data_IF_345457059802
#
_entry.id   IF_345457059802
#
_cell.length_a   1.000
_cell.length_b   1.000
_cell.length_c   1.000
_cell.angle_alpha   90.00
_cell.angle_beta   90.00
_cell.angle_gamma   90.00
#
_symmetry.space_group_name_H-M   'P 1'
#
loop_
_entity.id
_entity.type
_entity.pdbx_description
1 polymer ?
#
# COMPACT_ATOMS: atom_id res chain seq x y z
N UNK A 1 -8.41 -8.41 -12.94
CA UNK A 1 -7.73 -7.23 -13.08
C UNK A 1 -6.64 -7.53 -14.00
N UNK A 2 -6.89 -6.41 -15.01
CA UNK A 2 -5.68 -6.47 -16.01
C UNK A 2 -4.06 -5.66 -15.37
N UNK A 3 -3.33 -6.21 -15.22
CA UNK A 3 -1.74 -5.69 -14.38
C UNK A 3 -1.13 -4.97 -15.46
N UNK A 4 -0.82 -4.09 -15.51
CA UNK A 4 -0.45 -2.95 -16.51
C UNK A 4 1.36 -3.36 -17.19
N UNK A 5 1.59 -3.84 -17.85
CA UNK A 5 2.79 -3.52 -18.56
C UNK A 5 3.63 -2.67 -18.31
N UNK A 6 4.83 -2.81 -17.60
CA UNK A 6 5.77 -1.59 -17.49
C UNK A 6 6.54 -1.61 -18.28
N UNK A 7 7.10 -3.03 -18.87
CA UNK A 7 8.31 -3.14 -19.48
C UNK A 7 8.69 -2.51 -20.80
N UNK A 8 9.23 -1.97 -21.38
CA UNK A 8 9.91 -1.62 -22.80
C UNK A 8 9.23 -0.54 -22.83
N UNK A 9 8.76 0.27 -21.98
CA UNK A 9 7.56 1.77 -22.00
C UNK A 9 8.42 3.06 -22.21
N UNK A 10 8.41 3.77 -23.38
CA UNK A 10 9.42 4.88 -23.99
C UNK A 10 8.33 6.30 -23.09
N UNK A 11 9.45 7.21 -22.91
CA UNK A 11 8.89 8.34 -21.65
C UNK A 11 7.62 8.81 -22.16
N UNK A 12 7.48 9.20 -23.08
CA UNK A 12 5.83 9.90 -23.16
C UNK A 12 4.73 8.44 -22.90
N UNK A 13 5.01 7.30 -23.26
CA UNK A 13 3.59 6.22 -22.79
C UNK A 13 3.71 6.09 -21.38
N UNK A 14 5.00 6.38 -20.59
CA UNK A 14 5.19 6.44 -18.60
C UNK A 14 4.61 7.63 -18.80
N UNK A 15 4.50 8.86 -19.37
CA UNK A 15 3.81 9.69 -18.58
C UNK A 15 2.16 10.02 -19.45
N UNK A 16 1.95 9.42 -20.03
CA UNK A 16 0.51 9.10 -20.88
C UNK A 16 -0.59 8.55 -19.69
N UNK A 17 -0.11 8.20 -18.53
CA UNK A 17 -0.85 7.16 -17.71
C UNK A 17 -1.89 7.94 -16.52
N UNK A 18 -3.24 8.15 -16.77
CA UNK A 18 -3.90 8.88 -16.87
C UNK A 18 -4.36 9.19 -15.02
N UNK A 19 -4.35 7.75 -14.21
CA UNK A 19 -4.33 7.19 -12.95
C UNK A 19 -3.66 8.05 -12.04
N UNK A 20 -4.77 8.46 -10.63
CA UNK A 20 -3.81 9.01 -9.83
C UNK A 20 -4.27 8.23 -8.49
N UNK A 21 -3.75 7.12 -8.23
CA UNK A 21 -4.04 6.29 -7.36
C UNK A 21 -2.55 5.58 -7.10
N UNK A 22 -1.92 4.81 -5.91
CA UNK A 22 -0.62 4.58 -5.73
C UNK A 22 -0.19 3.53 -6.55
N UNK A 23 -1.00 2.45 -7.16
CA UNK A 23 -0.54 1.61 -8.44
C UNK A 23 -0.04 2.52 -9.79
N UNK A 24 -0.48 3.43 -9.68
CA UNK A 24 -0.07 4.15 -11.11
C UNK A 24 1.03 4.96 -10.93
N UNK A 25 1.37 5.41 -9.94
CA UNK A 25 2.59 5.99 -9.27
C UNK A 25 4.08 4.22 -9.27
N UNK A 26 3.41 3.51 -8.87
CA UNK A 26 4.64 2.75 -8.63
C UNK A 26 4.41 1.87 -10.02
N UNK A 27 3.85 1.70 -10.73
CA UNK A 27 3.58 1.40 -12.24
C UNK A 27 4.24 2.44 -12.76
N UNK A 28 4.79 3.77 -12.71
CA UNK A 28 5.91 4.71 -13.55
C UNK A 28 6.97 4.09 -12.69
N UNK A 29 6.90 4.46 -11.36
CA UNK A 29 8.14 3.92 -10.97
C UNK A 29 9.33 2.65 -11.38
N UNK A 30 8.34 1.42 -11.77
CA UNK A 30 8.50 0.78 -12.42
C UNK A 30 8.98 1.05 -14.06
N UNK A 31 7.78 1.51 -14.37
CA UNK A 31 8.15 2.00 -16.01
C UNK A 31 9.71 2.87 -16.09
N UNK A 32 10.14 3.51 -15.26
CA UNK A 32 11.26 4.45 -15.00
C UNK A 32 12.64 3.91 -15.45
N UNK A 33 12.35 2.47 -13.81
CA UNK A 33 13.39 1.53 -13.47
C UNK A 33 13.98 0.78 -14.73
N UNK A 34 12.92 0.32 -15.72
CA UNK A 34 13.24 -0.69 -16.78
C UNK A 34 13.80 0.52 -17.98
N UNK A 35 12.96 1.16 -17.78
CA UNK A 35 13.41 2.50 -19.05
C UNK A 35 15.14 2.74 -19.11
N UNK A 36 15.86 2.95 -17.44
CA UNK A 36 16.96 3.17 -16.91
C UNK A 36 17.73 2.19 -17.41
N UNK A 37 17.31 0.63 -16.81
CA UNK A 37 17.78 -0.25 -16.68
C UNK A 37 18.60 -0.46 -18.42
N UNK A 38 17.39 -0.22 -19.45
CA UNK A 38 18.21 -0.44 -20.93
C UNK A 38 18.87 0.59 -21.75
N UNK A 39 18.57 1.57 -21.15
CA UNK A 39 19.06 3.03 -21.55
C UNK A 39 20.36 3.77 -20.83
N UNK A 40 20.34 3.43 -19.70
CA UNK A 40 21.32 3.90 -18.91
C UNK A 40 21.27 4.95 -18.60
N UNK A 41 19.65 6.41 -19.23
CA UNK A 41 19.81 7.19 -18.74
C UNK A 41 19.11 7.62 -17.20
N UNK A 42 20.52 8.65 -16.63
CA UNK A 42 20.62 8.84 -14.94
C UNK A 42 19.47 9.33 -14.12
N UNK A 43 18.30 10.52 -15.20
CA UNK A 43 17.36 10.82 -15.03
C UNK A 43 16.27 9.98 -14.66
N UNK A 44 16.10 8.89 -15.69
CA UNK A 44 14.91 7.70 -15.50
C UNK A 44 14.88 7.18 -14.22
N UNK A 45 16.73 7.00 -13.71
CA UNK A 45 16.81 6.71 -12.22
C UNK A 45 16.11 7.41 -11.62
N UNK A 46 16.24 8.73 -11.13
CA UNK A 46 15.35 9.87 -10.48
C UNK A 46 14.50 9.90 -10.43
N UNK A 47 13.34 9.98 -12.05
CA UNK A 47 12.17 9.52 -11.51
C UNK A 47 11.27 8.34 -11.21
N UNK A 48 12.33 7.25 -11.19
CA UNK A 48 11.66 5.83 -10.79
C UNK A 48 11.71 6.54 -8.90
N UNK A 49 12.92 6.76 -8.54
CA UNK A 49 12.87 7.01 -6.84
C UNK A 49 11.74 8.14 -7.11
N UNK A 50 11.49 9.20 -7.29
CA UNK A 50 10.24 10.21 -7.02
C UNK A 50 8.81 9.64 -7.11
N UNK A 51 8.80 8.48 -7.93
CA UNK A 51 7.74 8.17 -8.66
C UNK A 51 7.06 7.17 -7.66
N UNK A 52 8.10 6.22 -7.34
CA UNK A 52 8.23 5.15 -6.12
C UNK A 52 7.97 5.68 -4.74
N UNK A 53 8.70 6.81 -4.39
CA UNK A 53 8.42 7.21 -2.96
C UNK A 53 6.88 7.80 -2.82
N UNK A 54 6.52 8.80 -3.84
CA UNK A 54 4.93 9.07 -4.29
C UNK A 54 3.80 8.01 -3.82
N UNK A 55 4.31 7.08 -4.81
CA UNK A 55 3.38 6.11 -4.78
C UNK A 55 3.45 5.25 -3.17
N UNK A 56 4.54 5.19 -2.53
CA UNK A 56 4.09 4.70 -1.15
C UNK A 56 3.90 6.14 -0.31
N UNK A 57 4.00 6.99 -0.14
CA UNK A 57 2.81 7.52 0.30
C UNK A 57 1.67 7.65 0.33
N UNK A 58 1.19 7.55 -1.14
CA UNK A 58 -0.02 7.69 -1.41
C UNK A 58 -0.92 6.14 -0.89
N UNK A 59 0.02 5.13 -1.12
CA UNK A 59 -0.61 4.33 -0.63
C UNK A 59 -0.61 3.78 0.97
N UNK A 60 -0.04 4.47 1.54
CA UNK A 60 0.23 4.82 2.95
C UNK A 60 -1.18 5.85 3.58
N UNK A 61 -1.26 6.84 2.51
CA UNK A 61 -2.59 7.57 2.62
C UNK A 61 -4.06 6.13 2.52
N UNK A 62 -4.11 5.80 1.36
CA UNK A 62 -5.05 4.71 0.78
C UNK A 62 -5.14 4.10 2.15
N UNK A 63 -4.46 3.14 2.63
CA UNK A 63 -4.55 2.54 4.03
C UNK A 63 -5.19 3.33 5.30
N UNK A 64 -4.67 4.46 5.47
CA UNK A 64 -5.04 6.17 6.55
C UNK A 64 -6.80 5.62 6.43
N UNK A 65 -6.80 6.27 4.87
CA UNK A 65 -8.35 6.60 4.19
C UNK A 65 -9.12 4.47 4.94
N UNK A 66 -9.03 3.85 4.55
CA UNK A 66 -9.29 2.50 4.49
C UNK A 66 -9.40 2.50 5.97
N UNK A 67 -8.54 2.16 6.78
CA UNK A 67 -8.52 2.03 8.09
C UNK A 67 -9.79 2.97 8.83
N UNK A 68 -10.09 4.02 8.25
CA UNK A 68 -10.93 5.57 9.03
C UNK A 68 -12.25 5.30 8.56
N UNK A 69 -12.35 3.99 7.33
CA UNK A 69 -13.91 3.41 6.75
C UNK A 69 -14.28 5.02 5.88
N UNK A 70 -13.07 5.62 5.21
CA UNK A 70 -13.18 6.60 4.39
C UNK A 70 -13.91 7.77 5.06
N UNK A 71 -13.67 8.07 6.64
CA UNK A 71 -14.56 8.98 7.42
C UNK A 71 -13.50 10.13 7.76
N UNK A 72 -12.35 9.93 6.77
CA UNK A 72 -10.37 10.82 7.26
C UNK A 72 -11.04 12.69 7.18
N UNK A 73 -11.08 12.88 8.14
CA UNK A 73 -11.37 14.63 8.24
C UNK A 73 -9.69 15.04 7.58
N UNK A 74 -10.07 16.61 6.82
CA UNK A 74 -9.03 17.37 6.04
C UNK A 74 -8.08 17.62 7.47
N UNK A 75 -8.66 18.16 8.55
CA UNK A 75 -7.99 18.38 9.82
C UNK A 75 -7.08 17.55 10.46
N UNK A 76 -7.62 15.98 10.32
CA UNK A 76 -6.75 14.83 10.78
C UNK A 76 -5.72 14.34 9.91
N UNK A 77 -5.91 14.28 8.46
CA UNK A 77 -4.88 14.40 7.51
C UNK A 77 -3.81 15.48 7.46
N UNK A 78 -4.05 16.64 7.70
CA UNK A 78 -3.13 17.68 7.43
C UNK A 78 -2.43 17.37 8.96
N UNK A 79 -3.00 16.73 10.00
CA UNK A 79 -2.30 16.46 11.07
C UNK A 79 -1.20 15.41 10.99
N UNK A 80 -1.26 15.01 9.93
CA UNK A 80 -0.69 13.48 9.67
C UNK A 80 1.00 13.80 8.21
N UNK A 81 0.07 14.66 7.86
CA UNK A 81 1.33 14.92 6.61
C UNK A 81 2.30 16.09 7.18
N UNK A 82 2.18 16.74 8.50
CA UNK A 82 3.49 17.53 8.81
C UNK A 82 4.39 16.89 10.18
N UNK A 83 3.88 15.59 10.14
CA UNK A 83 5.28 14.79 11.62
C UNK A 83 5.17 13.13 10.93
N UNK A 84 6.00 13.30 10.50
CA UNK A 84 6.71 11.64 9.92
C UNK A 84 6.92 10.84 10.68
N UNK A 85 6.30 10.74 12.23
CA UNK A 85 6.31 9.65 12.99
C UNK A 85 4.72 9.59 13.24
N UNK A 86 3.84 10.58 13.09
CA UNK A 86 2.73 10.68 13.14
C UNK A 86 1.59 9.76 12.55
N UNK A 87 2.28 9.33 11.01
CA UNK A 87 1.19 8.39 10.52
C UNK A 87 1.05 6.61 11.27
N UNK A 88 2.19 6.55 11.28
CA UNK A 88 2.04 5.16 12.11
C UNK A 88 1.21 5.52 13.78
N UNK A 89 1.19 6.31 14.34
CA UNK A 89 0.75 7.01 15.81
C UNK A 89 -0.79 7.08 15.25
N UNK A 90 -1.22 7.77 14.09
CA UNK A 90 -2.80 7.74 13.44
C UNK A 90 -3.11 6.58 13.39
N UNK A 91 -2.64 5.51 12.57
CA UNK A 91 -3.36 4.73 12.22
C UNK A 91 -3.89 3.55 13.53
N UNK A 92 -2.81 3.58 14.52
CA UNK A 92 -2.63 3.27 15.78
C UNK A 92 -3.80 3.69 16.79
N UNK A 93 -4.21 5.10 16.52
CA UNK A 93 -5.02 6.13 17.22
C UNK A 93 -6.52 5.54 16.82
N UNK A 94 -6.22 5.74 15.50
CA UNK A 94 -7.57 5.85 14.61
C UNK A 94 -8.18 4.24 14.78
N UNK A 95 -7.40 3.32 14.46
CA UNK A 95 -7.98 2.02 14.43
C UNK A 95 -6.95 1.46 15.12
N UNK A 96 -7.54 1.05 16.63
CA UNK A 96 -6.45 0.43 17.53
C UNK A 96 -6.51 -1.33 17.50
N UNK A 97 -7.18 -1.62 16.69
CA UNK A 97 -7.67 -3.05 16.31
C UNK A 97 -7.33 -3.48 14.89
N UNK A 98 -6.58 -2.67 13.96
CA UNK A 98 -5.96 -2.34 12.74
C UNK A 98 -6.30 -4.43 12.25
N UNK A 99 -5.13 -4.59 13.22
CA UNK A 99 -4.78 -6.33 12.56
C UNK A 99 -5.66 -7.42 12.88
N UNK A 100 -6.82 -7.35 13.91
CA UNK A 100 -7.67 -7.77 14.51
C UNK A 100 -8.82 -7.64 13.41
N UNK A 101 -8.84 -6.33 12.46
CA UNK A 101 -9.90 -6.34 11.70
C UNK A 101 -9.28 -6.88 10.29
N UNK A 102 -8.01 -6.49 10.16
CA UNK A 102 -7.93 -7.45 8.82
C UNK A 102 -8.37 -9.00 8.58
N UNK A 103 -8.01 -9.39 10.08
CA UNK A 103 -7.80 -10.81 10.40
C UNK A 103 -9.37 -11.28 10.19
N UNK A 104 -10.32 -10.18 10.94
CA UNK A 104 -11.47 -11.00 10.64
C UNK A 104 -12.37 -10.43 9.49
N UNK A 105 -11.90 -9.06 8.64
CA UNK A 105 -12.14 -9.54 7.10
C UNK A 105 -11.72 -10.05 6.57
N UNK A 106 -10.74 -11.12 6.85
CA UNK A 106 -10.25 -12.27 5.55
C UNK A 106 -11.01 -13.03 5.95
N UNK A 107 -11.25 -13.69 6.99
CA UNK A 107 -11.99 -14.75 7.41
C UNK A 107 -13.82 -14.14 6.70
N UNK A 108 -14.47 -13.32 7.03
CA UNK A 108 -15.70 -12.57 5.69
C UNK A 108 -15.30 -13.18 4.38
N UNK A 109 -14.28 -12.48 3.99
CA UNK A 109 -13.63 -12.58 2.62
C UNK A 109 -13.62 -14.02 2.16
N UNK A 110 -13.17 -14.59 3.16
CA UNK A 110 -13.28 -16.22 3.23
C UNK A 110 -14.34 -17.03 2.50
N UNK A 111 -15.82 -16.16 3.21
CA UNK A 111 -17.05 -17.34 3.06
C UNK A 111 -17.11 -16.98 1.45
N UNK A 112 -17.01 -15.87 1.00
CA UNK A 112 -17.23 -15.80 -0.61
C UNK A 112 -16.10 -16.06 -1.71
N UNK A 113 -16.52 -17.01 -2.63
CA UNK A 113 -14.95 -17.75 -3.41
C UNK A 113 -14.93 -16.34 -4.89
N UNK A 114 -16.29 -15.31 -4.81
CA UNK A 114 -16.25 -14.42 -5.41
C UNK A 114 -15.31 -13.07 -4.96
N UNK A 115 -15.07 -13.16 -3.84
CA UNK A 115 -14.80 -11.94 -2.79
C UNK A 115 -13.11 -12.09 -3.42
N UNK A 116 -12.87 -10.45 -4.15
CA UNK A 116 -11.53 -10.06 -4.07
C UNK A 116 -9.86 -10.38 -2.87
N UNK A 117 -9.69 -10.75 -4.08
CA UNK A 117 -8.64 -11.03 -2.97
C UNK A 117 -7.78 -10.27 -1.62
N UNK A 118 -7.87 -10.23 -1.02
CA UNK A 118 -7.44 -9.00 -0.05
C UNK A 118 -5.96 -9.62 0.64
N UNK A 119 -5.27 -8.08 0.21
CA UNK A 119 -4.20 -7.90 0.76
C UNK A 119 -3.60 -6.64 2.03
N UNK A 120 -2.56 -6.82 2.82
CA UNK A 120 -2.73 -5.88 4.13
C UNK A 120 -1.31 -5.59 3.91
N UNK A 121 -1.14 -4.21 4.08
CA UNK A 121 0.46 -3.79 4.20
C UNK A 121 0.68 -3.43 5.34
N UNK A 122 2.31 -3.53 5.77
CA UNK A 122 2.76 -3.16 6.71
C UNK A 122 3.44 -1.92 6.72
N UNK A 123 2.97 -1.35 7.24
CA UNK A 123 2.80 0.59 7.44
C UNK A 123 4.66 0.88 8.24
N UNK A 124 5.62 -0.12 8.77
CA UNK A 124 6.52 0.10 9.29
C UNK A 124 7.84 -0.29 8.19
N UNK A 125 7.24 -1.40 7.49
CA UNK A 125 8.39 -1.94 6.30
C UNK A 125 7.80 -0.75 4.88
N UNK A 126 6.44 0.22 4.83
CA UNK A 126 6.20 0.81 3.96
C UNK A 126 7.05 1.94 4.46
N UNK A 127 7.23 2.47 5.77
CA UNK A 127 8.04 3.75 5.90
C UNK A 127 9.23 3.92 5.79
N UNK A 128 9.82 2.50 5.78
CA UNK A 128 11.25 2.31 5.70
C UNK A 128 12.29 2.54 4.17
N UNK A 129 11.17 1.19 3.43
CA UNK A 129 10.89 2.07 2.08
C UNK A 129 11.10 3.50 1.23
N UNK A 130 10.00 4.44 1.97
CA UNK A 130 9.63 5.70 1.79
C UNK A 130 11.11 6.05 2.48
N UNK A 131 11.56 5.93 3.20
CA UNK A 131 12.83 6.34 3.59
C UNK A 131 14.09 6.13 2.75
N UNK A 132 14.04 4.91 2.30
CA UNK A 132 15.50 4.73 1.58
C UNK A 132 15.08 5.33 0.23
N UNK A 133 14.08 5.43 -0.45
CA UNK A 133 14.19 6.15 -1.50
C UNK A 133 14.34 7.33 -1.44
N UNK A 134 13.80 8.21 -0.28
CA UNK A 134 14.37 9.64 0.17
C UNK A 134 15.89 9.93 -0.32
N UNK A 135 16.48 8.71 0.62
CA UNK A 135 18.00 9.22 0.46
C UNK A 135 18.50 9.80 -0.82
N UNK A 136 18.01 8.98 -2.11
CA UNK A 136 18.42 9.51 -3.57
C UNK A 136 18.11 10.67 -4.20
N UNK A 137 16.99 10.98 -3.79
CA UNK A 137 16.30 12.46 -3.85
C UNK A 137 16.91 13.63 -3.07
N UNK A 138 17.55 13.57 -1.86
CA UNK A 138 17.60 14.49 -1.45
C UNK A 138 19.66 14.84 -0.93
N UNK A 139 19.81 13.65 -1.16
CA UNK A 139 21.53 13.89 -1.64
C UNK A 139 22.44 13.47 -3.13
N UNK A 140 22.27 14.27 -3.56
CA UNK A 140 23.27 14.18 -4.69
C UNK A 140 24.78 15.03 -3.73
N UNK A 141 25.37 14.72 -4.13
CA UNK A 141 27.25 15.25 -3.32
C UNK A 141 26.96 15.48 -4.83
N UNK A 142 29.01 15.44 -4.75
CA UNK A 142 29.64 16.11 -5.75
C UNK A 142 29.42 15.13 -7.01
N UNK A 143 29.14 15.46 -8.47
CA UNK A 143 28.97 14.08 -9.40
C UNK A 143 29.76 13.69 -10.00
N UNK A 144 31.02 13.67 -9.49
CA UNK A 144 31.77 12.32 -9.23
C UNK A 144 32.01 11.80 -8.51
N UNK A 145 31.19 12.15 -7.26
CA UNK A 145 30.87 11.03 -5.95
C UNK A 145 29.48 10.05 -6.47
N UNK A 146 28.41 10.55 -7.32
CA UNK A 146 27.35 10.38 -7.28
C UNK A 146 27.14 9.94 -8.98
N UNK A 147 26.18 11.16 -9.64
CA UNK A 147 25.91 10.76 -11.15
C UNK A 147 26.81 10.14 -11.76
N UNK A 148 28.35 10.34 -11.54
CA UNK A 148 28.94 9.56 -12.34
C UNK A 148 30.42 8.71 -11.90
N UNK A 149 29.66 8.39 -10.56
CA UNK A 149 30.10 7.08 -10.20
C UNK A 149 29.19 6.20 -10.83
N UNK A 150 30.12 4.96 -11.02
CA UNK A 150 29.32 3.58 -11.76
C UNK A 150 28.77 3.05 -10.65
N UNK A 151 29.54 3.01 -9.70
CA UNK A 151 29.09 2.23 -8.21
C UNK A 151 28.17 2.90 -7.46
N UNK A 152 28.45 4.19 -7.42
CA UNK A 152 27.02 4.55 -6.81
C UNK A 152 25.48 5.00 -7.61
N UNK A 153 25.67 4.64 -9.16
CA UNK A 153 24.38 4.59 -9.64
C UNK A 153 23.98 2.90 -10.04
N UNK A 154 24.90 1.73 -9.89
CA UNK A 154 24.67 0.77 -9.83
C UNK A 154 23.50 0.43 -8.13
N UNK A 155 24.60 0.86 -7.04
CA UNK A 155 24.00 0.93 -5.88
C UNK A 155 22.24 1.45 -5.57
N UNK A 156 22.47 2.85 -6.33
CA UNK A 156 20.95 3.24 -6.52
C UNK A 156 20.25 2.43 -6.75
N UNK A 157 20.47 2.07 -8.43
CA UNK A 157 19.41 0.68 -9.10
C UNK A 157 19.12 -0.35 -8.41
N UNK A 158 20.19 -0.98 -7.00
CA UNK A 158 19.57 -2.20 -6.74
C UNK A 158 18.88 -1.86 -5.58
N UNK A 159 19.15 -0.87 -4.84
CA UNK A 159 18.23 -0.68 -3.74
C UNK A 159 17.10 -0.21 -4.48
N UNK A 160 16.76 1.13 -5.49
CA UNK A 160 15.15 0.95 -6.09
C UNK A 160 14.69 -0.02 -6.67
N UNK A 161 15.04 -1.16 -7.11
CA UNK A 161 14.69 -2.32 -7.59
C UNK A 161 14.23 -3.08 -5.99
N UNK A 162 15.06 -3.15 -5.62
CA UNK A 162 14.45 -3.75 -3.96
C UNK A 162 13.37 -3.32 -3.20
N UNK A 163 13.48 -2.04 -3.39
CA UNK A 163 12.20 -1.45 -2.85
C UNK A 163 10.58 -1.24 -4.03
N UNK A 164 11.18 -1.19 -5.08
CA UNK A 164 9.93 -1.36 -6.05
C UNK A 164 9.04 -2.63 -6.31
N UNK A 165 9.87 -3.31 -7.02
CA UNK A 165 9.42 -4.81 -7.23
C UNK A 165 8.69 -5.84 -6.29
N UNK A 166 8.92 -5.40 -4.79
CA UNK A 166 8.03 -6.26 -3.71
C UNK A 166 6.52 -5.59 -3.96
N UNK A 167 6.40 -4.18 -3.80
CA UNK A 167 5.67 -3.69 -3.61
C UNK A 167 4.65 -3.71 -4.52
N UNK A 168 4.79 -3.75 -5.96
CA UNK A 168 4.39 -3.76 -7.36
C UNK A 168 3.73 -5.14 -7.29
N UNK A 169 5.05 -6.22 -7.03
CA UNK A 169 4.37 -7.73 -7.16
C UNK A 169 2.95 -7.66 -6.36
N UNK A 170 2.43 -7.15 -4.52
CA UNK A 170 1.58 -7.24 -4.17
C UNK A 170 1.03 -6.50 -4.39
N UNK A 171 1.18 -4.81 -4.88
CA UNK A 171 -0.49 -4.35 -5.23
C UNK A 171 -1.00 -5.10 -6.16
N UNK A 172 -0.55 -5.26 -7.31
CA UNK A 172 -1.10 -6.50 -8.16
C UNK A 172 -1.52 -7.76 -7.99
N UNK A 173 -1.25 -7.81 -6.69
CA UNK A 173 -1.73 -9.24 -6.41
C UNK A 173 -3.35 -9.39 -6.07
N UNK A 174 -3.94 -8.33 -5.44
CA UNK A 174 -4.76 -8.52 -5.01
C UNK A 174 -5.53 -6.84 -4.28
N UNK A 175 -6.54 -6.53 -3.71
CA UNK A 175 -7.13 -5.38 -3.46
C UNK A 175 -6.69 -4.78 -1.69
N UNK A 176 -6.42 -3.67 -1.21
CA UNK A 176 -6.74 -3.20 -0.14
C UNK A 176 -7.98 -2.75 0.49
N UNK A 177 -8.60 -3.91 1.69
CA UNK A 177 -9.50 -3.48 2.05
C UNK A 177 -10.05 -3.88 3.07
N UNK A 178 -11.05 -3.53 4.12
CA UNK A 178 -11.55 -3.14 5.37
C UNK A 178 -12.92 -3.17 5.55
N UNK A 179 -13.35 -4.13 6.41
CA UNK A 179 -14.78 -4.24 6.42
C UNK A 179 -14.65 -3.43 7.80
N UNK A 180 -15.42 -2.15 7.97
CA UNK A 180 -15.58 -1.56 9.04
C UNK A 180 -16.46 -1.68 10.16
N UNK A 181 -16.40 -2.15 11.10
CA UNK A 181 -17.51 -2.37 12.20
C UNK A 181 -18.88 -1.44 11.91
N UNK A 182 -18.95 0.04 11.97
CA UNK A 182 -19.94 0.55 11.71
C UNK A 182 -20.61 0.01 10.15
N UNK A 183 -20.36 -0.34 9.26
CA UNK A 183 -20.85 -0.95 7.89
C UNK A 183 -21.67 -2.01 8.01
N UNK A 184 -20.76 -3.23 9.43
CA UNK A 184 -20.99 -4.47 9.40
C UNK A 184 -22.67 -4.26 9.90
N UNK A 185 -23.34 -5.52 9.45
CA UNK A 185 -24.81 -5.92 9.85
C UNK A 185 -24.65 -6.13 11.55
N UNK A 186 -25.48 -5.24 12.58
CA UNK A 186 -25.77 -5.65 13.78
C UNK A 186 -25.14 -7.24 14.28
N UNK A 187 -25.73 -8.43 13.59
CA UNK A 187 -25.50 -9.87 14.35
C UNK A 187 -23.44 -9.93 13.65
N UNK A 188 -23.43 -9.59 12.75
CA UNK A 188 -21.66 -9.60 12.41
C UNK A 188 -21.13 -9.09 12.95
N UNK A 189 -21.41 -7.86 13.88
CA UNK A 189 -20.81 -6.71 14.57
C UNK A 189 -20.71 -6.82 15.81
N UNK A 190 -21.51 -7.86 16.56
CA UNK A 190 -21.64 -8.86 17.87
C UNK A 190 -20.48 -10.09 17.52
N UNK A 191 -20.39 -10.80 17.00
CA UNK A 191 -19.40 -11.41 16.69
C UNK A 191 -18.10 -10.55 16.28
N UNK A 192 -17.76 -10.04 15.54
CA UNK A 192 -16.81 -9.15 15.52
C UNK A 192 -16.04 -8.60 16.77
N UNK A 193 -16.74 -8.09 17.73
CA UNK A 193 -16.70 -7.32 19.29
C UNK A 193 -16.47 -8.72 20.05
N UNK A 194 -16.64 -9.85 19.95
CA UNK A 194 -16.52 -11.34 20.72
C UNK A 194 -14.72 -11.32 20.13
N UNK A 195 -14.89 -11.91 18.87
CA UNK A 195 -13.33 -11.59 18.44
C UNK A 195 -12.40 -10.94 18.64
N UNK A 196 -12.92 -9.39 18.85
CA UNK A 196 -11.95 -8.51 19.06
C UNK A 196 -11.58 -8.16 20.75
N UNK A 197 -12.77 -9.21 21.28
CA UNK A 197 -12.47 -9.38 23.04
C UNK A 197 -11.06 -10.20 23.07
N UNK A 198 -11.34 -11.43 22.31
CA UNK A 198 -10.41 -12.53 22.07
C UNK A 198 -11.40 -14.05 23.23
N UNK A 199 -13.03 -13.33 23.29
CA UNK A 199 -14.20 -14.14 23.32
C UNK A 199 -13.80 -15.39 22.42
N UNK A 200 -13.54 -15.01 21.76
CA UNK A 200 -13.81 -16.39 20.34
C UNK A 200 -12.48 -16.02 19.68
N UNK A 201 -12.23 -17.70 19.18
CA UNK A 201 -11.53 -17.50 18.22
C UNK A 201 -11.59 -17.13 16.76
N UNK A 202 -10.56 -17.18 15.85
CA UNK A 202 -10.54 -17.06 14.44
C UNK A 202 -11.80 -18.49 13.62
N UNK A 203 -11.28 -19.89 13.78
CA UNK A 203 -12.33 -20.77 13.55
C UNK A 203 -14.00 -20.42 14.19
N UNK A 204 -13.86 -19.71 14.92
CA UNK A 204 -15.28 -19.79 15.62
C UNK A 204 -15.88 -19.10 15.15
N UNK A 205 -15.39 -17.73 14.87
CA UNK A 205 -15.72 -16.74 14.45
C UNK A 205 -16.36 -17.06 12.73
N UNK A 206 -15.22 -17.80 12.27
CA UNK A 206 -15.59 -18.16 10.27
C UNK A 206 -17.07 -19.17 10.78
N UNK A 207 -17.04 -20.15 11.93
CA UNK A 207 -18.55 -21.13 11.58
C UNK A 207 -19.95 -20.17 12.18
N UNK A 208 -19.81 -19.03 13.16
CA UNK A 208 -20.98 -18.41 13.33
C UNK A 208 -20.98 -17.35 12.12
N UNK A 209 -20.38 -17.05 11.60
CA UNK A 209 -20.40 -16.46 10.18
C UNK A 209 -21.02 -17.11 8.83
N UNK A 210 -20.06 -18.20 8.70
CA UNK A 210 -20.87 -19.07 7.31
C UNK A 210 -22.44 -19.65 7.65
N UNK A 211 -22.53 -19.95 9.23
CA UNK A 211 -24.31 -20.20 9.89
C UNK A 211 -25.44 -19.05 9.33
N UNK A 212 -24.32 -17.95 9.25
CA UNK A 212 -24.97 -16.78 9.46
C UNK A 212 -25.04 -16.10 7.40
N UNK A 213 -23.90 -16.81 6.75
CA UNK A 213 -23.82 -16.11 5.32
C UNK A 213 -24.71 -14.96 4.75
N UNK A 214 -26.18 -14.91 4.65
CA UNK A 214 -26.78 -14.39 3.91
C UNK A 214 -27.04 -12.72 4.41
N UNK A 215 -26.68 -13.19 5.59
CA UNK A 215 -26.57 -11.63 6.47
C UNK A 215 -25.13 -10.94 7.05
N UNK A 216 -23.76 -12.36 6.81
CA UNK A 216 -22.92 -11.80 6.69
C UNK A 216 -22.06 -10.86 5.45
N UNK A 217 -23.03 -11.17 4.12
CA UNK A 217 -22.84 -11.07 2.84
C UNK A 217 -23.54 -9.63 2.62
N UNK A 218 -24.56 -9.01 3.35
CA UNK A 218 -25.52 -8.09 3.29
C UNK A 218 -24.21 -7.21 3.76
N UNK A 219 -24.04 -6.14 3.19
CA UNK A 219 -23.49 -4.91 2.62
C UNK A 219 -21.37 -5.48 3.11
N UNK A 220 -21.11 -6.36 2.76
CA UNK A 220 -19.88 -6.63 2.90
C UNK A 220 -19.36 -6.28 0.69
#
# INVERSE_FOLDING_TARGET
>A
MNIPNYIGKSPNEILATEFFDSASYLYRGMAWLDYHKRTKQFSALIYACAEGRHGIEYLLFEELVISTGANLSVEDYQKCVNERNRFKKTIAQLSPDYERLQEFTQILASLEASFPKLIYWDHSALMKAWGSLSHYLHWFGARNLTSESATWVASAQAEISKVLEPIWLKITSGQSGLMHPKDMNPVVRDIWERFRLGEIDAPTAKFQLDYLKPLALQNA
#
